data_IF_025024444254
#
_entry.id   IF_025024444254
#
_cell.length_a   1.000
_cell.length_b   1.000
_cell.length_c   1.000
_cell.angle_alpha   90.00
_cell.angle_beta   90.00
_cell.angle_gamma   90.00
#
_symmetry.space_group_name_H-M   'P 1'
#
loop_
_entity.id
_entity.type
_entity.pdbx_description
1 polymer ?
#
# COMPACT_ATOMS: atom_id res chain seq x y z
N UNK A 1 -53.32 -3.35 -4.48
CA UNK A 1 -52.53 -2.96 -5.55
C UNK A 1 -51.34 -2.19 -5.62
N UNK A 2 -49.88 -2.58 -5.96
CA UNK A 2 -48.85 -1.45 -5.66
C UNK A 2 -47.76 -1.51 -5.56
N UNK A 3 -47.08 -3.15 -5.31
CA UNK A 3 -45.83 -3.04 -4.91
C UNK A 3 -45.35 -4.14 -5.77
N UNK A 4 -45.49 -4.77 -6.80
CA UNK A 4 -45.27 -5.61 -8.02
C UNK A 4 -45.24 -5.02 -9.39
N UNK A 5 -46.05 -3.85 -9.60
CA UNK A 5 -45.85 -3.08 -10.73
C UNK A 5 -44.62 -2.54 -11.04
N UNK A 6 -44.19 -1.66 -9.43
CA UNK A 6 -42.66 -0.81 -9.87
C UNK A 6 -41.64 -1.73 -9.52
N UNK A 7 -41.75 -2.68 -9.20
CA UNK A 7 -40.50 -4.13 -8.98
C UNK A 7 -40.84 -3.92 -11.33
N UNK A 8 -41.44 -4.15 -11.90
CA UNK A 8 -41.53 -4.37 -13.31
C UNK A 8 -40.98 -3.37 -14.08
N UNK A 9 -41.66 -1.84 -13.53
CA UNK A 9 -41.39 -0.84 -14.06
C UNK A 9 -39.70 -0.73 -14.17
N UNK A 10 -39.04 -0.54 -12.99
CA UNK A 10 -37.35 -0.48 -12.11
C UNK A 10 -36.97 -1.58 -13.29
N UNK A 11 -37.11 -2.77 -13.20
CA UNK A 11 -36.49 -3.70 -14.50
C UNK A 11 -36.48 -3.75 -15.81
N UNK A 12 -37.43 -3.31 -16.17
CA UNK A 12 -38.12 -1.89 -17.42
C UNK A 12 -36.65 -1.29 -17.79
N UNK A 13 -36.66 -0.21 -17.22
CA UNK A 13 -36.27 0.62 -16.81
C UNK A 13 -34.53 0.69 -16.71
N UNK A 14 -33.98 -0.64 -15.78
CA UNK A 14 -32.56 -0.99 -15.71
C UNK A 14 -32.01 -1.68 -17.24
N UNK A 15 -32.76 -2.20 -17.92
CA UNK A 15 -32.85 -2.89 -19.11
C UNK A 15 -32.44 -2.36 -20.13
N UNK A 16 -33.17 -0.95 -20.31
CA UNK A 16 -33.29 0.45 -21.64
C UNK A 16 -32.11 1.06 -21.29
N UNK A 17 -31.42 1.47 -20.47
CA UNK A 17 -30.67 1.65 -19.86
C UNK A 17 -29.20 1.21 -20.29
N UNK A 18 -28.89 -0.13 -19.67
CA UNK A 18 -28.25 -1.18 -20.15
C UNK A 18 -27.83 -1.30 -21.74
N UNK A 19 -28.92 -1.05 -22.75
CA UNK A 19 -29.06 -1.07 -24.07
C UNK A 19 -28.31 0.26 -25.30
N UNK A 20 -28.21 1.67 -24.25
CA UNK A 20 -28.01 2.80 -24.54
C UNK A 20 -26.32 2.91 -24.35
N UNK A 21 -25.72 2.30 -23.75
CA UNK A 21 -24.46 2.01 -23.63
C UNK A 21 -23.31 1.87 -24.52
N UNK A 22 -22.74 2.75 -25.16
CA UNK A 22 -22.00 2.59 -26.81
C UNK A 22 -20.60 1.56 -26.19
N UNK A 23 -20.50 0.86 -27.84
CA UNK A 23 -19.17 -0.20 -27.08
C UNK A 23 -18.16 0.15 -26.34
N UNK A 24 -17.69 1.33 -26.56
CA UNK A 24 -16.53 2.23 -26.27
C UNK A 24 -17.18 2.42 -24.07
N UNK A 25 -18.43 2.64 -23.91
CA UNK A 25 -18.84 2.83 -22.46
C UNK A 25 -18.63 1.54 -22.27
N UNK A 26 -18.65 0.11 -22.21
CA UNK A 26 -18.30 -0.93 -21.51
C UNK A 26 -16.79 -1.43 -21.56
N UNK A 27 -16.31 -1.25 -22.83
CA UNK A 27 -15.03 -1.05 -22.22
C UNK A 27 -14.29 -0.14 -21.19
N UNK A 28 -14.58 1.08 -21.32
CA UNK A 28 -14.20 2.21 -20.05
C UNK A 28 -14.74 1.18 -19.00
N UNK A 29 -16.25 0.79 -18.83
CA UNK A 29 -16.38 0.34 -17.10
C UNK A 29 -15.81 -0.78 -16.92
N UNK A 30 -15.49 -1.87 -17.84
CA UNK A 30 -14.44 -2.72 -17.71
C UNK A 30 -13.04 -2.59 -17.38
N UNK A 31 -12.56 -1.99 -17.78
CA UNK A 31 -11.37 -1.37 -17.68
C UNK A 31 -11.29 -0.50 -16.25
N UNK A 32 -12.42 0.07 -15.70
CA UNK A 32 -12.66 0.66 -14.56
C UNK A 32 -12.90 0.01 -13.52
N UNK A 33 -12.99 -0.85 -13.56
CA UNK A 33 -13.80 -2.22 -12.83
C UNK A 33 -12.44 -2.91 -12.56
N UNK A 34 -11.63 -3.58 -13.42
CA UNK A 34 -10.25 -3.63 -13.25
C UNK A 34 -9.36 -2.90 -12.80
N UNK A 35 -9.19 -1.71 -12.55
CA UNK A 35 -8.12 -0.72 -12.02
C UNK A 35 -9.06 -0.63 -10.78
N UNK A 36 -9.91 -0.66 -10.41
CA UNK A 36 -10.52 -0.64 -8.70
C UNK A 36 -10.22 -2.12 -8.29
N UNK A 37 -10.15 -3.28 -9.16
CA UNK A 37 -9.70 -4.44 -7.97
C UNK A 37 -8.50 -4.51 -8.13
N UNK A 38 -7.40 -4.32 -8.83
CA UNK A 38 -6.48 -3.59 -8.75
C UNK A 38 -5.69 -2.71 -7.86
N UNK A 39 -6.08 -1.66 -7.51
CA UNK A 39 -6.49 -0.85 -6.39
C UNK A 39 -6.65 -1.77 -4.97
N UNK A 40 -8.05 -2.25 -5.00
CA UNK A 40 -7.43 -3.30 -4.29
C UNK A 40 -7.47 -3.89 -3.72
N UNK A 41 -6.64 -5.20 -4.37
CA UNK A 41 -5.14 -5.59 -4.37
C UNK A 41 -4.10 -5.01 -3.60
N UNK A 42 -4.02 -4.01 -4.40
CA UNK A 42 -2.75 -3.35 -3.95
C UNK A 42 -2.66 -2.66 -2.77
N UNK A 43 -3.89 -2.42 -2.24
CA UNK A 43 -4.18 -2.04 -0.78
C UNK A 43 -4.35 -2.90 0.33
N UNK A 44 -5.09 -4.30 -0.06
CA UNK A 44 -4.41 -5.23 0.89
C UNK A 44 -2.86 -5.85 1.15
N UNK A 45 -2.38 -5.59 -0.01
CA UNK A 45 -0.83 -6.08 0.08
C UNK A 45 0.13 -4.77 0.49
N UNK A 46 0.00 -3.63 0.78
CA UNK A 46 0.44 -2.75 1.33
C UNK A 46 -0.12 -2.28 2.73
N UNK A 47 -0.19 -3.42 3.42
CA UNK A 47 -0.58 -3.56 5.00
C UNK A 47 1.10 -2.63 5.69
N UNK A 48 0.69 -1.82 6.10
CA UNK A 48 1.51 -1.03 7.66
C UNK A 48 2.89 -2.18 7.47
N UNK A 49 3.43 -2.62 7.46
CA UNK A 49 4.36 -3.29 7.61
C UNK A 49 5.42 -2.66 9.07
N UNK A 50 5.79 -3.15 10.12
CA UNK A 50 6.88 -2.16 10.79
C UNK A 50 7.88 -3.11 9.92
N UNK A 51 9.33 -2.31 11.06
CA UNK A 51 10.44 -3.03 10.24
C UNK A 51 11.53 -2.96 11.63
N UNK A 52 11.99 -4.51 11.32
CA UNK A 52 13.09 -5.13 11.82
C UNK A 52 14.45 -4.40 11.69
N UNK A 53 15.52 -3.58 12.44
CA UNK A 53 16.86 -3.56 11.99
C UNK A 53 17.40 -4.34 13.18
N UNK A 54 18.02 -5.25 12.73
CA UNK A 54 19.28 -6.32 13.18
C UNK A 54 20.84 -5.33 13.38
N UNK A 55 21.13 -5.63 14.03
CA UNK A 55 22.52 -5.17 14.31
C UNK A 55 23.16 -5.99 15.12
N UNK A 56 24.10 -7.10 14.31
CA UNK A 56 24.84 -7.88 14.78
C UNK A 56 25.99 -8.08 15.05
N UNK A 57 26.71 -7.54 16.18
CA UNK A 57 28.22 -7.19 16.43
C UNK A 57 28.85 -8.77 16.72
N UNK A 58 30.07 -9.65 16.10
CA UNK A 58 30.48 -10.48 16.05
C UNK A 58 32.23 -10.54 15.94
N UNK A 59 32.89 -11.39 16.72
CA UNK A 59 34.30 -11.80 16.65
C UNK A 59 34.70 -12.38 15.58
N UNK A 60 33.67 -13.68 15.04
CA UNK A 60 33.87 -14.72 14.16
C UNK A 60 34.57 -14.33 13.25
N UNK A 61 34.86 -15.11 12.41
CA UNK A 61 35.76 -15.10 10.79
C UNK A 61 34.43 -14.98 9.83
N UNK A 62 34.12 -16.07 10.40
CA UNK A 62 32.86 -16.73 9.24
C UNK A 62 31.82 -17.40 10.28
N UNK A 63 30.43 -16.97 10.23
CA UNK A 63 29.37 -17.61 11.34
C UNK A 63 28.38 -17.35 10.26
N UNK A 64 27.04 -18.39 10.85
CA UNK A 64 25.77 -17.91 9.80
C UNK A 64 25.07 -17.66 10.59
N UNK A 65 23.75 -17.09 10.82
CA UNK A 65 23.12 -16.55 10.97
C UNK A 65 21.77 -16.66 10.41
N UNK A 66 20.72 -17.21 11.55
CA UNK A 66 19.57 -17.67 10.95
C UNK A 66 18.27 -16.57 11.88
N UNK A 67 17.45 -15.97 11.59
CA UNK A 67 16.63 -14.57 11.74
C UNK A 67 14.84 -15.58 11.51
N UNK A 68 14.20 -16.03 12.88
CA UNK A 68 12.55 -16.69 12.85
C UNK A 68 12.22 -15.72 13.34
N UNK A 69 11.16 -15.54 12.72
CA UNK A 69 10.09 -14.61 13.65
C UNK A 69 8.47 -15.50 13.44
N UNK A 70 8.53 -16.10 15.10
CA UNK A 70 7.06 -16.61 15.51
C UNK A 70 7.30 -18.14 15.33
N UNK A 71 8.53 -18.74 14.79
CA UNK A 71 8.83 -20.02 14.52
C UNK A 71 9.23 -20.23 13.25
N UNK A 72 9.25 -19.22 12.12
CA UNK A 72 9.30 -18.94 10.90
C UNK A 72 10.59 -18.30 10.45
N UNK A 73 11.42 -19.47 9.63
CA UNK A 73 12.77 -18.83 8.88
C UNK A 73 12.32 -17.60 8.30
N UNK A 74 12.72 -16.41 8.44
CA UNK A 74 12.53 -15.00 7.50
C UNK A 74 14.06 -14.77 7.07
N UNK A 75 15.24 -15.29 7.45
CA UNK A 75 16.20 -14.78 6.74
C UNK A 75 16.99 -15.52 7.47
N UNK A 76 18.41 -16.23 6.61
CA UNK A 76 19.49 -16.75 6.93
C UNK A 76 20.37 -16.04 6.05
N UNK A 77 21.53 -15.72 6.57
CA UNK A 77 22.74 -15.19 5.62
C UNK A 77 24.08 -15.80 6.85
N UNK A 78 25.54 -15.20 5.86
CA UNK A 78 26.28 -15.59 6.60
C UNK A 78 27.15 -14.60 6.87
N UNK A 79 27.70 -14.42 7.99
CA UNK A 79 28.31 -12.49 8.43
C UNK A 79 29.78 -13.12 8.55
N UNK A 80 30.89 -12.31 8.01
CA UNK A 80 32.04 -12.38 7.76
C UNK A 80 32.58 -11.46 8.72
N UNK A 81 33.31 -11.54 9.93
CA UNK A 81 34.74 -10.48 10.31
C UNK A 81 35.46 -10.39 10.19
N UNK A 82 36.12 -8.96 9.56
CA UNK A 82 37.43 -8.18 9.03
C UNK A 82 38.34 -8.49 10.37
N UNK A 83 39.48 -9.28 10.14
CA UNK A 83 40.97 -8.60 11.45
C UNK A 83 41.53 -7.75 11.33
N UNK A 84 41.26 -6.82 12.45
CA UNK A 84 41.98 -5.52 12.67
C UNK A 84 42.87 -5.90 13.48
N UNK A 85 44.48 -5.70 12.76
CA UNK A 85 45.54 -5.04 13.67
C UNK A 85 45.59 -4.25 14.42
N UNK A 86 45.60 -4.08 16.04
CA UNK A 86 45.44 -2.61 16.55
C UNK A 86 47.00 -3.07 17.11
N UNK A 87 47.74 -1.87 17.06
CA UNK A 87 49.00 -1.14 17.62
C UNK A 87 49.87 -2.81 18.19
N UNK A 88 50.41 -3.33 16.69
CA UNK A 88 51.54 -4.76 16.83
C UNK A 88 51.66 -5.44 17.36
N UNK A 89 50.41 -6.35 18.52
CA UNK A 89 50.46 -7.15 19.50
C UNK A 89 49.10 -8.32 19.54
N UNK A 90 48.09 -7.61 18.97
CA UNK A 90 46.51 -8.05 19.46
C UNK A 90 45.74 -8.45 17.66
N UNK A 91 45.46 -9.47 17.45
CA UNK A 91 44.74 -9.43 16.26
C UNK A 91 43.88 -9.77 16.93
N UNK A 92 42.87 -9.00 16.59
CA UNK A 92 41.14 -8.70 16.92
C UNK A 92 40.24 -9.07 16.13
N UNK A 93 39.29 -10.02 15.82
CA UNK A 93 38.56 -10.29 14.64
C UNK A 93 37.17 -9.73 15.17
N UNK A 94 36.93 -8.45 14.48
CA UNK A 94 35.59 -8.04 14.70
C UNK A 94 34.16 -7.59 13.54
N UNK A 95 33.30 -7.93 13.47
CA UNK A 95 32.38 -7.96 12.48
C UNK A 95 31.19 -7.37 12.91
N UNK A 96 30.80 -5.95 11.91
CA UNK A 96 29.35 -5.84 12.32
C UNK A 96 28.56 -6.42 11.02
N UNK A 97 27.53 -6.63 11.26
CA UNK A 97 26.29 -7.19 10.62
C UNK A 97 25.37 -6.66 10.47
N UNK A 98 24.67 -5.54 9.78
CA UNK A 98 23.37 -4.86 9.66
C UNK A 98 22.57 -4.93 8.54
N UNK A 99 21.31 -5.71 9.41
CA UNK A 99 20.07 -6.00 8.13
C UNK A 99 18.54 -5.61 8.57
N UNK A 100 17.97 -4.92 7.51
CA UNK A 100 16.63 -4.26 7.50
C UNK A 100 15.39 -5.61 7.28
N UNK A 101 14.35 -6.27 8.23
CA UNK A 101 13.81 -7.23 7.74
C UNK A 101 12.17 -6.62 7.76
N UNK A 102 11.55 -6.53 6.42
CA UNK A 102 9.84 -6.43 7.13
C UNK A 102 9.64 -7.03 7.86
N UNK A 103 8.67 -6.84 8.74
CA UNK A 103 7.75 -7.45 10.18
C UNK A 103 6.43 -6.84 10.23
N UNK A 104 5.48 -7.95 10.71
CA UNK A 104 3.94 -7.60 10.93
C UNK A 104 3.98 -6.78 11.45
N UNK A 105 2.61 -5.82 11.77
CA UNK A 105 2.91 -5.21 13.02
C UNK A 105 1.80 -5.96 14.21
N UNK A 106 2.45 -5.87 15.52
CA UNK A 106 2.21 -6.79 16.44
C UNK A 106 3.24 -7.18 17.57
N UNK A 107 2.83 -7.82 18.50
CA UNK A 107 3.82 -8.85 19.58
C UNK A 107 4.24 -9.56 18.76
N UNK A 108 5.61 -10.22 18.46
CA UNK A 108 6.61 -11.32 17.29
C UNK A 108 6.87 -11.45 18.42
N UNK A 109 7.50 -13.08 18.54
CA UNK A 109 8.56 -13.58 19.09
C UNK A 109 10.02 -13.80 18.18
N UNK A 110 10.76 -12.66 18.04
CA UNK A 110 12.24 -12.94 17.18
C UNK A 110 13.34 -14.05 18.07
N UNK A 111 13.48 -15.22 17.03
CA UNK A 111 14.42 -16.08 17.55
C UNK A 111 15.68 -15.56 16.58
N UNK A 112 16.97 -15.32 17.55
CA UNK A 112 18.17 -15.39 16.38
C UNK A 112 19.05 -16.32 16.76
N UNK A 113 19.48 -17.19 15.64
CA UNK A 113 20.74 -18.14 15.96
C UNK A 113 21.95 -17.90 15.25
N UNK A 114 22.37 -18.13 15.94
CA UNK A 114 23.90 -17.83 15.46
C UNK A 114 24.86 -19.27 15.21
N UNK A 115 25.50 -19.99 14.80
CA UNK A 115 26.52 -20.96 14.18
C UNK A 115 27.49 -20.62 13.23
N UNK A 116 28.78 -20.85 14.22
CA UNK A 116 29.93 -20.69 13.94
C UNK A 116 30.80 -21.88 14.14
N UNK A 117 32.19 -22.51 13.92
CA UNK A 117 32.62 -23.42 14.41
C UNK A 117 33.15 -23.66 15.83
N UNK A 118 32.49 -24.60 16.64
CA UNK A 118 32.55 -24.66 17.83
C UNK A 118 31.36 -23.78 18.90
N UNK A 119 30.71 -22.79 18.16
CA UNK A 119 29.58 -21.98 18.47
C UNK A 119 28.27 -22.19 18.10
N UNK A 120 26.97 -22.51 18.53
CA UNK A 120 25.98 -22.81 18.20
C UNK A 120 24.74 -22.82 19.23
N UNK A 121 24.60 -21.33 19.23
CA UNK A 121 23.58 -20.48 20.35
C UNK A 121 22.30 -19.98 19.57
N UNK A 122 21.29 -20.50 20.34
CA UNK A 122 20.04 -19.82 19.71
C UNK A 122 19.39 -19.12 20.90
N UNK A 123 18.59 -18.19 20.59
CA UNK A 123 18.16 -16.69 22.01
C UNK A 123 16.59 -16.47 21.05
N UNK A 124 16.15 -16.33 21.65
CA UNK A 124 14.73 -15.83 21.53
C UNK A 124 14.38 -14.36 22.80
N UNK A 125 13.71 -13.27 21.86
CA UNK A 125 13.04 -12.17 22.96
C UNK A 125 11.54 -12.02 21.86
N UNK A 126 10.92 -11.57 22.76
CA UNK A 126 9.51 -10.58 22.38
C UNK A 126 9.38 -9.46 22.07
N UNK A 127 9.32 -8.58 20.65
CA UNK A 127 9.16 -7.63 20.88
C UNK A 127 7.64 -7.27 20.36
N UNK A 128 7.75 -5.63 20.40
CA UNK A 128 6.24 -5.11 19.67
C UNK A 128 6.82 -4.46 18.73
N UNK A 129 6.04 -4.87 17.64
CA UNK A 129 6.59 -3.76 16.53
C UNK A 129 5.05 -2.88 16.54
N UNK A 130 5.21 -1.52 16.29
CA UNK A 130 4.31 -0.50 15.62
C UNK A 130 4.31 -0.40 14.45
N UNK A 131 3.38 0.11 13.81
CA UNK A 131 2.91 0.19 12.34
C UNK A 131 3.90 1.29 11.95
N UNK A 132 4.83 1.13 11.01
CA UNK A 132 5.52 2.32 9.88
C UNK A 132 6.63 2.43 11.44
N UNK A 133 7.10 2.12 12.30
CA UNK A 133 7.68 2.00 13.12
C UNK A 133 9.41 1.29 12.69
N UNK A 134 10.55 1.48 12.84
CA UNK A 134 11.20 1.03 13.17
C UNK A 134 11.92 0.12 14.56
N UNK A 135 12.00 -0.65 14.76
CA UNK A 135 12.45 -1.46 16.00
C UNK A 135 14.16 -2.18 15.72
N UNK A 136 14.95 -1.63 16.69
CA UNK A 136 16.48 -1.88 16.33
C UNK A 136 16.39 -3.30 17.65
N UNK A 137 17.35 -4.18 17.02
CA UNK A 137 17.29 -5.27 17.69
C UNK A 137 18.88 -5.51 17.92
N UNK A 138 19.42 -5.33 18.80
CA UNK A 138 21.24 -5.55 19.18
C UNK A 138 21.28 -7.32 19.22
N UNK A 139 22.17 -7.93 18.86
CA UNK A 139 22.90 -9.22 18.86
C UNK A 139 24.03 -8.80 18.97
N UNK A 140 24.80 -9.40 20.16
CA UNK A 140 25.96 -9.77 20.56
C UNK A 140 26.81 -10.87 21.21
N UNK A 141 28.09 -11.29 19.74
CA UNK A 141 28.13 -12.43 20.50
C UNK A 141 29.12 -12.52 20.97
N UNK A 142 29.05 -13.01 22.57
CA UNK A 142 30.38 -13.07 23.28
C UNK A 142 30.38 -14.80 24.06
N UNK A 143 30.80 -14.94 25.11
CA UNK A 143 30.12 -16.48 26.07
C UNK A 143 28.80 -16.52 25.44
N UNK A 144 27.95 -16.14 25.37
CA UNK A 144 26.22 -16.56 25.10
C UNK A 144 26.17 -15.40 24.03
N UNK A 145 25.13 -15.80 23.69
CA UNK A 145 24.67 -14.85 22.56
C UNK A 145 23.56 -14.37 23.34
N UNK A 146 23.61 -12.88 23.24
CA UNK A 146 22.86 -11.36 23.66
C UNK A 146 22.05 -11.55 22.77
N UNK A 147 20.78 -10.70 23.27
CA UNK A 147 19.64 -10.30 22.36
C UNK A 147 19.09 -8.98 23.10
N UNK A 148 19.35 -7.61 22.80
CA UNK A 148 18.98 -6.57 23.96
C UNK A 148 18.05 -5.63 22.35
N UNK A 149 16.61 -5.40 22.67
CA UNK A 149 16.18 -4.04 21.99
C UNK A 149 16.96 -2.52 22.69
N UNK A 150 17.47 -1.87 21.23
CA UNK A 150 17.80 -0.08 21.27
C UNK A 150 16.46 0.36 21.00
N UNK A 151 16.08 0.80 21.84
CA UNK A 151 14.88 2.23 22.25
C UNK A 151 15.47 3.05 21.06
N UNK A 152 14.88 3.67 20.43
CA UNK A 152 15.87 4.65 19.82
C UNK A 152 15.14 5.42 20.69
N UNK A 153 16.22 6.11 21.69
CA UNK A 153 15.27 7.06 22.95
C UNK A 153 16.71 7.24 23.43
N UNK A 154 17.87 7.61 23.30
CA UNK A 154 18.89 8.22 24.88
C UNK A 154 19.65 9.38 23.20
N UNK A 155 18.41 10.41 22.85
CA UNK A 155 18.93 11.88 22.61
C UNK A 155 17.53 12.47 22.77
N UNK A 156 18.09 13.80 23.33
CA UNK A 156 17.15 15.06 23.91
C UNK A 156 16.26 15.03 22.65
N UNK A 157 14.68 14.90 23.67
CA UNK A 157 13.63 16.20 22.77
C UNK A 157 13.15 16.35 21.49
N UNK A 158 11.84 15.29 21.54
CA UNK A 158 10.85 15.70 21.02
C UNK A 158 9.55 14.85 21.11
N UNK A 159 8.57 15.67 21.69
CA UNK A 159 7.03 15.28 21.70
C UNK A 159 6.85 15.39 20.24
N UNK A 160 7.03 14.10 19.85
CA UNK A 160 5.77 13.92 18.50
C UNK A 160 4.65 13.13 18.33
N UNK A 161 3.71 13.65 17.99
CA UNK A 161 2.16 13.06 18.46
C UNK A 161 1.97 11.56 17.96
N UNK A 162 1.45 10.89 18.51
CA UNK A 162 0.78 9.68 17.52
C UNK A 162 -0.23 9.66 16.00
N UNK A 163 0.54 8.82 15.10
CA UNK A 163 -0.17 8.67 14.25
C UNK A 163 0.71 9.76 12.63
N UNK A 164 2.21 9.54 12.70
CA UNK A 164 2.15 10.00 11.68
C UNK A 164 2.15 9.32 10.26
N UNK A 165 0.74 9.61 9.60
CA UNK A 165 0.81 8.82 8.06
C UNK A 165 1.52 8.50 6.92
N UNK A 166 2.18 8.44 6.08
CA UNK A 166 3.31 8.66 5.29
C UNK A 166 2.96 10.09 4.63
N UNK A 167 3.43 10.78 4.62
CA UNK A 167 3.73 12.10 3.91
C UNK A 167 2.81 12.03 2.49
N UNK A 168 3.50 11.42 1.71
CA UNK A 168 2.70 11.04 0.40
C UNK A 168 1.34 10.99 0.14
N UNK A 169 0.54 10.41 1.52
CA UNK A 169 -1.14 10.27 1.78
C UNK A 169 -1.66 11.74 1.50
N UNK A 170 -0.73 12.79 2.07
CA UNK A 170 -1.06 14.20 1.80
C UNK A 170 -1.67 14.65 0.03
N UNK A 171 -1.05 14.28 -0.18
CA UNK A 171 -0.69 14.36 -2.13
C UNK A 171 -1.29 13.02 -2.38
N UNK A 172 -1.77 11.60 -2.12
CA UNK A 172 -2.69 10.76 -2.13
C UNK A 172 -4.01 11.50 -2.63
N UNK A 173 -4.40 12.02 -1.42
CA UNK A 173 -5.94 12.87 -1.39
C UNK A 173 -5.89 13.85 -2.20
N UNK A 174 -4.63 14.68 -2.62
CA UNK A 174 -4.71 16.02 -3.72
C UNK A 174 -4.53 15.17 -5.13
N UNK A 175 -4.06 14.33 -5.44
CA UNK A 175 -4.41 13.86 -6.50
C UNK A 175 -5.66 12.65 -7.04
N UNK A 176 -6.30 12.24 -6.02
CA UNK A 176 -7.53 11.96 -5.78
C UNK A 176 -8.98 12.92 -6.22
N UNK A 177 -8.52 14.06 -5.42
CA UNK A 177 -9.67 15.11 -5.68
C UNK A 177 -9.09 15.62 -7.18
N UNK A 178 -8.02 15.49 -7.65
CA UNK A 178 -7.78 15.94 -8.87
C UNK A 178 -8.61 15.38 -10.29
N UNK A 179 -8.66 13.61 -10.24
CA UNK A 179 -8.39 12.59 -10.54
C UNK A 179 -10.54 12.91 -10.63
N UNK A 180 -11.23 12.70 -9.30
CA UNK A 180 -12.48 12.85 -9.39
C UNK A 180 -13.18 14.44 -9.92
N UNK A 181 -12.62 15.30 -9.23
CA UNK A 181 -12.59 16.61 -10.57
C UNK A 181 -12.68 16.87 -11.93
N UNK A 182 -11.75 16.33 -12.50
CA UNK A 182 -11.78 16.17 -14.10
C UNK A 182 -13.08 14.67 -14.80
N UNK A 183 -13.30 14.40 -14.26
CA UNK A 183 -14.56 12.91 -14.26
C UNK A 183 -15.59 13.99 -14.38
N UNK A 184 -15.97 14.24 -13.21
CA UNK A 184 -17.08 15.06 -12.65
C UNK A 184 -17.51 16.73 -13.99
N UNK A 185 -16.32 16.96 -13.72
CA UNK A 185 -16.35 18.64 -15.18
C UNK A 185 -16.46 17.40 -17.09
N UNK A 186 -16.19 16.70 -16.84
CA UNK A 186 -16.35 15.74 -18.69
C UNK A 186 -17.69 15.47 -18.73
N UNK A 187 -18.42 15.14 -17.63
CA UNK A 187 -19.41 14.81 -17.36
C UNK A 187 -21.03 15.84 -17.46
N UNK A 188 -20.59 16.50 -16.90
CA UNK A 188 -21.67 18.36 -17.04
C UNK A 188 -21.62 18.51 -18.17
N UNK A 189 -20.16 18.90 -19.21
CA UNK A 189 -20.28 18.96 -20.52
C UNK A 189 -20.69 18.26 -21.36
N UNK A 190 -20.85 16.71 -21.48
CA UNK A 190 -22.07 16.11 -22.23
C UNK A 190 -23.32 16.58 -21.98
N UNK A 191 -23.62 16.46 -20.96
CA UNK A 191 -25.07 16.72 -20.12
C UNK A 191 -25.71 17.97 -20.99
N UNK A 192 -24.72 19.41 -20.91
CA UNK A 192 -25.08 20.12 -21.36
C UNK A 192 -25.25 20.76 -22.93
N UNK A 193 -24.21 19.47 -23.84
CA UNK A 193 -24.26 19.25 -25.14
C UNK A 193 -25.64 18.30 -25.71
N UNK A 194 -26.11 17.08 -24.61
CA UNK A 194 -27.09 16.64 -24.69
C UNK A 194 -28.27 17.35 -24.56
N UNK A 195 -28.66 18.40 -23.56
CA UNK A 195 -29.75 19.19 -23.44
C UNK A 195 -30.05 20.06 -24.36
N UNK A 196 -28.67 21.11 -25.04
CA UNK A 196 -29.18 22.19 -25.96
C UNK A 196 -29.27 21.60 -27.55
N UNK A 197 -28.70 19.75 -27.53
CA UNK A 197 -29.61 19.19 -28.85
C UNK A 197 -30.61 18.89 -28.50
N UNK A 198 -30.98 18.31 -28.12
CA UNK A 198 -32.59 18.12 -27.20
C UNK A 198 -33.16 18.88 -27.50
N UNK A 199 -33.09 20.39 -27.26
CA UNK A 199 -33.50 21.59 -26.89
C UNK A 199 -33.66 22.13 -29.24
N UNK A 200 -32.26 22.25 -29.39
CA UNK A 200 -32.45 22.15 -30.91
C UNK A 200 -33.62 21.52 -31.43
N UNK A 201 -33.24 19.85 -31.04
CA UNK A 201 -34.24 19.27 -32.10
C UNK A 201 -35.60 19.50 -31.94
N UNK A 202 -36.02 20.09 -30.81
CA UNK A 202 -37.63 20.48 -30.24
C UNK A 202 -37.82 21.73 -31.65
N UNK A 203 -36.98 22.55 -31.33
CA UNK A 203 -37.57 24.43 -32.00
C UNK A 203 -37.50 23.69 -33.48
N UNK A 204 -36.19 22.72 -33.92
CA UNK A 204 -36.32 22.23 -35.33
C UNK A 204 -38.25 22.08 -36.17
N UNK A 205 -38.23 21.06 -35.36
CA UNK A 205 -39.79 20.49 -35.05
C UNK A 205 -40.75 21.48 -35.23
N UNK A 206 -41.08 22.33 -34.44
CA UNK A 206 -41.54 23.97 -34.71
C UNK A 206 -41.86 24.32 -35.86
N UNK A 207 -40.58 24.68 -36.16
CA UNK A 207 -40.16 25.35 -37.18
C UNK A 207 -40.95 25.18 -38.81
N UNK A 208 -40.95 23.51 -39.02
CA UNK A 208 -41.17 22.66 -40.54
C UNK A 208 -42.51 22.90 -40.11
N UNK A 209 -43.33 22.45 -38.89
CA UNK A 209 -44.71 22.68 -38.93
C UNK A 209 -45.62 23.94 -39.88
N UNK A 210 -44.91 24.94 -39.38
CA UNK A 210 -45.33 26.02 -39.65
C UNK A 210 -44.80 26.83 -41.95
N UNK A 211 -43.93 26.16 -42.00
CA UNK A 211 -44.49 26.10 -43.48
C UNK A 211 -44.60 25.27 -44.19
N UNK A 212 -45.03 24.18 -44.09
CA UNK A 212 -46.11 23.33 -44.89
C UNK A 212 -47.35 23.95 -44.57
N UNK A 213 -47.76 24.61 -43.88
CA UNK A 213 -48.87 25.25 -43.58
C UNK A 213 -49.92 26.51 -44.03
N UNK A 214 -48.52 27.20 -44.66
CA UNK A 214 -48.38 28.29 -45.19
C UNK A 214 -48.56 28.65 -46.65
N UNK A 215 -48.60 27.16 -47.35
CA UNK A 215 -48.70 27.02 -48.67
C UNK A 215 -49.78 26.30 -49.30
N UNK A 216 -50.82 26.18 -48.15
CA UNK A 216 -52.07 26.18 -48.74
C UNK A 216 -53.31 27.11 -48.92
N UNK A 217 -52.96 28.22 -48.72
CA UNK A 217 -53.74 29.63 -48.55
C UNK A 217 -53.05 30.56 -49.46
N UNK A 218 -52.84 30.54 -50.58
CA UNK A 218 -53.56 31.37 -51.71
C UNK A 218 -53.72 30.86 -52.97
#
# INVERSE_FOLDING_TARGET
MGFRAWLAGARALLWNALGSLSPKARFALGLAFVAVVLLGVAALMSLPSATLKLVCRHDFRSADITVSIDGEVVHTDTVTGAVRKRFGVLEKTEGTYTRTLPVGSGRHLVEVRLRAPGYDHTRSISGDFSRGKESALSVYSGRDLSLAWRSAGSGAGAADPAGASPSWFKYAGSVLMTIFGSIVSASIGVLVQDFLRARKARVGETGRVQTEGSKIGS
#
